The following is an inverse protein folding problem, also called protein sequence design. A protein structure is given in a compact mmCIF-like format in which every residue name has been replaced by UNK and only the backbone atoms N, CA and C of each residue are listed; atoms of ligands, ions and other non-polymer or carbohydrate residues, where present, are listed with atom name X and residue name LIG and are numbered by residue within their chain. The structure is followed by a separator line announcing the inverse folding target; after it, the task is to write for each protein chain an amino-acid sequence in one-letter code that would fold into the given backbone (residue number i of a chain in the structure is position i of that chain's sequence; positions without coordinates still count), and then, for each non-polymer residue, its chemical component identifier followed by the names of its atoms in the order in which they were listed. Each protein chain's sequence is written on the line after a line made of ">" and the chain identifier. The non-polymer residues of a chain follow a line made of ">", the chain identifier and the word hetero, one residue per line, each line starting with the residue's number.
data_IF_147287431252
#
_entry.id   IF_147287431252
#
_cell.length_a   1.000
_cell.length_b   1.000
_cell.length_c   1.000
_cell.angle_alpha   90.00
_cell.angle_beta   90.00
_cell.angle_gamma   90.00
#
_symmetry.space_group_name_H-M   'P 1'
#
loop_
_entity.id
_entity.type
_entity.pdbx_description
1 polymer ?
#
# COMPACT_ATOMS: atom_id res chain seq x y z
N UNK A 1 5.87 -10.22 -16.62
CA UNK A 1 7.01 -10.42 -16.32
C UNK A 1 8.33 -8.69 -16.05
N UNK A 2 8.09 -8.20 -17.33
CA UNK A 2 8.53 -6.85 -17.39
C UNK A 2 8.41 -5.88 -15.92
N UNK A 3 7.69 -5.81 -15.39
CA UNK A 3 7.20 -5.66 -14.13
C UNK A 3 8.23 -5.96 -12.88
N UNK A 4 8.74 -7.16 -12.85
CA UNK A 4 9.27 -7.27 -11.67
C UNK A 4 10.83 -7.44 -12.62
N UNK A 5 10.82 -7.22 -13.32
CA UNK A 5 12.41 -6.86 -13.92
C UNK A 5 12.77 -5.09 -13.38
N UNK A 6 12.12 -4.76 -13.37
CA UNK A 6 11.91 -3.11 -13.13
C UNK A 6 11.75 -3.09 -11.39
N UNK A 7 11.06 -3.24 -10.51
CA UNK A 7 10.99 -3.53 -9.36
C UNK A 7 12.42 -4.05 -8.75
N UNK A 8 13.21 -5.38 -9.47
CA UNK A 8 14.27 -5.87 -9.32
C UNK A 8 15.83 -4.92 -9.27
N UNK A 9 15.23 -3.80 -10.28
CA UNK A 9 16.44 -2.57 -10.79
C UNK A 9 16.57 -1.30 -9.58
N UNK A 10 15.01 -1.37 -9.19
CA UNK A 10 14.89 -0.12 -7.86
C UNK A 10 15.40 -0.97 -6.27
N UNK A 11 15.29 -2.07 -6.33
CA UNK A 11 15.82 -2.97 -5.31
C UNK A 11 17.65 -2.59 -5.40
N UNK A 12 18.21 -2.74 -6.72
CA UNK A 12 19.48 -2.97 -6.46
C UNK A 12 19.98 -1.30 -6.69
N UNK A 13 19.02 -0.66 -7.58
CA UNK A 13 19.78 0.77 -7.19
C UNK A 13 19.61 1.61 -5.90
N UNK A 14 18.26 1.63 -5.85
CA UNK A 14 17.65 2.74 -4.33
C UNK A 14 17.81 1.54 -3.04
N UNK A 15 17.97 0.21 -2.84
CA UNK A 15 18.14 -0.41 -1.68
C UNK A 15 17.38 -0.11 -1.09
N UNK A 16 16.01 -0.46 -0.97
CA UNK A 16 14.79 0.22 0.01
C UNK A 16 14.89 -1.05 0.96
N UNK A 17 14.68 -0.48 2.74
CA UNK A 17 14.46 -1.75 3.47
C UNK A 17 13.15 -3.00 2.71
N UNK A 18 12.24 -2.34 2.33
CA UNK A 18 11.56 -3.45 2.36
C UNK A 18 10.64 -2.89 0.97
N UNK A 19 10.11 -3.75 0.20
CA UNK A 19 9.05 -3.65 -1.40
C UNK A 19 8.12 -4.52 -0.62
N UNK A 20 6.89 -3.85 -0.53
CA UNK A 20 5.42 -4.45 -0.72
C UNK A 20 4.42 -4.27 -1.65
N UNK A 21 4.05 -5.56 -2.17
CA UNK A 21 3.54 -5.90 -3.32
C UNK A 21 2.32 -6.18 -3.18
N UNK A 22 0.99 -5.57 -3.48
CA UNK A 22 -0.48 -6.34 -3.43
C UNK A 22 -0.23 -7.21 -4.27
N UNK A 23 -0.40 -8.87 -3.68
CA UNK A 23 -1.09 -9.80 -3.84
C UNK A 23 -2.58 -10.42 -4.20
N UNK A 24 -3.52 -9.17 -3.86
CA UNK A 24 -4.78 -9.61 -4.40
C UNK A 24 -5.15 -9.96 -5.49
N UNK A 25 -4.30 -9.69 -7.09
CA UNK A 25 -4.41 -9.58 -8.55
C UNK A 25 -3.41 -10.42 -8.81
N UNK A 26 -3.12 -9.10 -10.07
CA UNK A 26 -1.83 -10.01 -10.68
C UNK A 26 -0.46 -9.73 -10.33
N UNK A 27 -0.21 -9.16 -8.86
CA UNK A 27 0.70 -9.04 -8.26
C UNK A 27 1.22 -10.31 -7.86
N UNK A 28 0.62 -11.37 -7.26
CA UNK A 28 1.24 -12.76 -7.04
C UNK A 28 2.07 -13.09 -7.77
N UNK A 29 1.99 -12.92 -9.10
CA UNK A 29 2.86 -13.41 -10.44
C UNK A 29 4.16 -12.54 -10.03
N UNK A 30 4.00 -11.45 -9.66
CA UNK A 30 5.25 -10.50 -9.76
C UNK A 30 5.94 -10.85 -8.43
N UNK A 31 5.29 -11.25 -7.19
CA UNK A 31 6.17 -11.23 -5.68
C UNK A 31 6.96 -12.88 -5.83
N UNK A 32 6.04 -13.61 -6.66
CA UNK A 32 6.79 -15.10 -6.93
C UNK A 32 8.05 -15.22 -7.69
N UNK A 33 7.80 -14.20 -9.16
CA UNK A 33 9.11 -14.04 -10.07
C UNK A 33 10.41 -13.52 -9.03
N UNK A 34 10.17 -12.39 -8.17
CA UNK A 34 10.71 -11.77 -7.48
C UNK A 34 11.87 -12.43 -6.02
N UNK A 35 10.76 -13.52 -5.54
CA UNK A 35 11.79 -14.09 -5.02
C UNK A 35 12.23 -15.72 -5.32
N UNK A 36 11.73 -16.18 -6.65
CA UNK A 36 12.54 -16.97 -7.57
C UNK A 36 14.13 -16.22 -7.68
N UNK A 37 13.87 -14.91 -8.17
CA UNK A 37 15.20 -14.39 -8.23
C UNK A 37 15.91 -14.27 -7.05
N UNK A 38 15.69 -14.30 -5.93
CA UNK A 38 16.54 -14.53 -4.57
C UNK A 38 16.09 -13.30 -3.67
N UNK A 39 15.21 -12.15 -4.42
CA UNK A 39 14.25 -11.61 -3.58
C UNK A 39 14.00 -11.73 -2.03
N UNK A 40 13.38 -12.67 -2.56
CA UNK A 40 12.64 -13.63 -0.98
C UNK A 40 13.41 -14.55 -0.39
N UNK A 41 13.21 -14.83 0.86
CA UNK A 41 13.22 -15.99 1.58
C UNK A 41 12.86 -16.08 2.85
N UNK A 42 12.51 -17.40 3.09
CA UNK A 42 11.68 -17.88 4.48
C UNK A 42 12.17 -17.02 5.30
N UNK A 43 11.42 -16.29 6.20
CA UNK A 43 11.30 -15.72 7.59
C UNK A 43 12.61 -14.41 7.21
N UNK A 44 12.94 -14.10 6.39
CA UNK A 44 13.81 -12.80 5.58
C UNK A 44 13.56 -12.61 4.57
N UNK A 45 13.61 -11.07 3.84
CA UNK A 45 13.67 -10.90 2.43
C UNK A 45 12.89 -9.29 2.48
N UNK A 46 13.44 -9.09 1.52
CA UNK A 46 13.42 -7.40 1.01
C UNK A 46 11.67 -7.44 0.55
N UNK A 47 10.92 -8.19 -0.10
CA UNK A 47 10.29 -8.38 -0.93
C UNK A 47 8.84 -8.90 -0.29
N UNK A 48 7.90 -8.31 0.18
CA UNK A 48 6.73 -8.71 1.05
C UNK A 48 5.28 -8.80 0.12
N UNK A 49 4.54 -9.83 0.38
CA UNK A 49 3.10 -10.16 -0.38
C UNK A 49 2.37 -9.40 0.65
N UNK A 50 1.38 -8.39 0.24
CA UNK A 50 0.41 -7.72 0.86
C UNK A 50 -0.97 -8.04 0.14
N UNK A 51 -1.73 -8.24 1.17
CA UNK A 51 -3.43 -9.02 0.33
C UNK A 51 -4.07 -7.72 0.67
N UNK A 52 -4.47 -6.72 0.04
CA UNK A 52 -5.57 -5.73 0.59
C UNK A 52 -6.83 -6.00 0.97
N UNK A 53 -7.23 -7.13 0.40
CA UNK A 53 -8.45 -8.22 1.09
C UNK A 53 -8.57 -8.94 2.01
N UNK A 54 -7.22 -9.09 2.58
CA UNK A 54 -7.01 -9.43 4.23
C UNK A 54 -7.79 -8.89 4.92
N UNK A 55 -8.13 -9.78 6.33
CA UNK A 55 -8.41 -9.13 7.60
C UNK A 55 -7.44 -8.10 8.14
N UNK A 56 -7.59 -7.04 8.99
CA UNK A 56 -6.86 -5.87 9.54
C UNK A 56 -5.56 -6.66 10.52
N UNK A 57 -4.31 -6.12 10.04
CA UNK A 57 -3.65 -6.91 11.29
C UNK A 57 -3.90 -6.45 12.48
N UNK A 58 -3.85 -5.03 13.02
CA UNK A 58 -4.08 -4.63 14.80
C UNK A 58 -5.96 -5.34 14.60
N UNK A 59 -5.85 -5.79 15.86
CA UNK A 59 -7.21 -6.07 16.71
C UNK A 59 -8.43 -5.45 16.44
N UNK A 60 -9.19 -5.60 16.34
CA UNK A 60 -10.26 -4.95 16.09
C UNK A 60 -10.39 -3.88 17.93
N UNK A 61 -11.40 -2.72 17.64
CA UNK A 61 -11.70 -2.58 18.68
C UNK A 61 -12.79 -2.75 19.48
N UNK A 62 -13.55 -3.15 20.43
CA UNK A 62 -13.97 -3.43 21.23
C UNK A 62 -14.91 -2.56 21.90
N UNK A 63 -16.52 -2.93 22.19
CA UNK A 63 -17.61 -2.45 22.50
C UNK A 63 -17.39 -2.57 24.27
N UNK A 64 -18.36 -1.90 24.75
CA UNK A 64 -18.23 -1.98 26.16
C UNK A 64 -19.10 -3.71 26.71
N UNK A 65 -19.60 -3.72 25.71
CA UNK A 65 -19.61 -5.66 25.96
C UNK A 65 -18.99 -6.20 25.47
N UNK A 66 -17.43 -6.22 25.27
CA UNK A 66 -16.10 -7.02 24.56
C UNK A 66 -16.46 -7.35 23.40
N UNK A 67 -17.59 -6.95 22.21
CA UNK A 67 -17.52 -7.42 20.84
C UNK A 67 -17.15 -6.78 20.15
N UNK A 68 -16.21 -7.33 19.14
CA UNK A 68 -15.86 -6.34 18.74
C UNK A 68 -16.87 -5.39 17.40
N UNK A 69 -16.18 -4.22 17.55
CA UNK A 69 -17.22 -2.97 17.20
C UNK A 69 -16.13 -1.73 16.82
N UNK A 70 -16.31 -1.43 14.95
CA UNK A 70 -15.64 -0.26 14.87
C UNK A 70 -14.13 -0.59 14.15
N UNK A 71 -13.37 0.38 13.52
CA UNK A 71 -12.24 -0.06 13.17
C UNK A 71 -12.12 -0.39 11.35
N UNK A 72 -11.01 -0.40 11.09
CA UNK A 72 -11.03 -1.02 9.63
C UNK A 72 -11.91 -2.17 9.03
N UNK A 73 -12.14 -2.11 7.92
CA UNK A 73 -12.79 -3.67 7.31
C UNK A 73 -11.79 -4.88 6.94
N UNK A 74 -11.20 -4.12 6.42
CA UNK A 74 -10.07 -5.36 5.71
C UNK A 74 -8.73 -4.12 5.66
N UNK A 75 -7.57 -5.52 5.04
CA UNK A 75 -6.85 -4.80 5.28
C UNK A 75 -6.18 -3.52 4.65
N UNK A 76 -6.83 -2.93 3.09
CA UNK A 76 -6.50 -1.62 2.76
C UNK A 76 -7.00 -1.13 3.27
N UNK A 77 -8.23 -0.75 4.03
CA UNK A 77 -8.77 0.22 4.99
C UNK A 77 -7.85 0.61 6.05
N UNK A 78 -7.01 -0.55 6.58
CA UNK A 78 -6.28 -0.04 7.46
C UNK A 78 -5.27 0.54 7.33
N UNK A 79 -4.55 0.47 6.05
CA UNK A 79 -3.39 1.07 5.28
C UNK A 79 -3.73 2.45 5.55
N UNK A 80 -4.72 2.51 4.20
CA UNK A 80 -5.15 4.26 4.43
C UNK A 80 -5.20 4.86 5.47
N UNK A 81 -6.29 4.31 6.62
CA UNK A 81 -5.92 4.80 8.06
C UNK A 81 -4.43 5.49 8.51
N UNK A 82 -3.71 4.25 7.78
CA UNK A 82 -2.41 4.68 8.75
C UNK A 82 -1.36 5.77 7.73
N UNK A 83 -1.88 5.83 6.55
CA UNK A 83 -1.65 6.99 5.79
C UNK A 83 -2.31 8.54 6.33
N UNK A 84 -3.21 8.03 6.66
CA UNK A 84 -4.15 9.69 7.18
C UNK A 84 -3.73 9.96 8.61
N UNK A 85 -3.45 8.90 9.39
CA UNK A 85 -2.74 9.11 10.86
C UNK A 85 -1.48 10.06 10.53
N UNK A 86 -0.45 9.59 9.67
CA UNK A 86 1.05 9.44 9.24
C UNK A 86 0.98 11.48 8.80
N UNK A 87 -0.06 11.58 7.94
CA UNK A 87 -0.57 13.28 7.40
C UNK A 87 -0.23 13.96 7.94
N UNK A 88 -1.63 13.60 9.10
CA UNK A 88 -1.96 14.78 10.56
C UNK A 88 -1.07 14.88 11.26
N UNK A 89 -0.33 13.97 11.56
CA UNK A 89 1.17 14.08 12.28
C UNK A 89 2.35 14.54 11.10
N UNK A 90 2.11 14.92 10.63
CA UNK A 90 3.47 15.21 9.73
C UNK A 90 4.55 14.97 9.90
N UNK A 91 4.63 13.21 9.67
CA UNK A 91 5.75 12.70 9.87
C UNK A 91 6.27 12.26 8.88
N UNK A 92 5.98 12.67 7.56
CA UNK A 92 6.43 12.44 6.25
C UNK A 92 6.13 13.50 5.02
N UNK A 93 7.01 13.23 4.28
CA UNK A 93 6.63 14.21 3.07
C UNK A 93 6.29 13.14 1.74
N UNK A 94 4.97 13.26 0.46
CA UNK A 94 4.49 12.82 -0.13
C UNK A 94 5.17 13.94 -1.18
N UNK A 95 5.44 13.40 -2.42
CA UNK A 95 5.56 13.99 -4.08
C UNK A 95 4.48 14.54 -3.96
N UNK A 96 5.18 16.33 -5.01
CA UNK A 96 3.51 17.58 -5.55
C UNK A 96 3.39 16.93 -6.74
N UNK A 97 2.71 15.97 -6.69
CA UNK A 97 1.88 15.49 -7.65
C UNK A 97 0.26 15.87 -8.09
N UNK A 98 -0.19 16.20 -9.07
CA UNK A 98 -1.83 15.90 -9.50
C UNK A 98 -2.40 14.84 -9.01
N UNK A 99 -1.64 13.62 -9.83
CA UNK A 99 -1.92 12.15 -9.99
C UNK A 99 -2.24 11.62 -8.71
N UNK A 100 -0.95 12.10 -7.81
CA UNK A 100 -0.98 11.18 -6.48
C UNK A 100 -1.65 12.22 -5.89
N UNK A 101 -2.25 13.64 -5.79
CA UNK A 101 -3.08 14.06 -4.62
C UNK A 101 -4.81 13.86 -5.32
N UNK A 102 -4.86 13.49 -7.06
CA UNK A 102 -6.35 12.88 -7.30
C UNK A 102 -6.49 11.48 -6.61
N UNK A 103 -5.78 10.94 -6.45
CA UNK A 103 -5.95 9.13 -6.23
C UNK A 103 -5.77 9.13 -4.38
N UNK A 104 -5.10 10.06 -3.80
CA UNK A 104 -5.53 9.98 -2.23
C UNK A 104 -6.72 11.09 -1.90
N UNK A 105 -7.03 11.64 -2.89
CA UNK A 105 -8.36 12.16 -2.43
C UNK A 105 -9.60 11.20 -3.30
N UNK A 106 -9.15 10.30 -3.97
CA UNK A 106 -10.37 10.21 -4.88
C UNK A 106 -11.39 9.14 -4.61
N UNK A 107 -10.92 7.83 -3.56
CA UNK A 107 -11.90 7.34 -2.90
C UNK A 107 -12.66 7.61 -1.97
N UNK A 108 -14.07 7.12 -1.86
CA UNK A 108 -14.95 7.30 -0.99
C UNK A 108 -15.08 6.35 0.73
N UNK A 109 -15.50 6.40 1.41
CA UNK A 109 -15.71 5.67 2.55
C UNK A 109 -16.99 5.46 2.59
N UNK A 110 -17.56 4.03 3.43
CA UNK A 110 -18.73 4.04 4.20
C UNK A 110 -18.30 3.04 5.41
N UNK A 111 -19.76 2.95 6.17
CA UNK A 111 -19.12 2.21 7.35
C UNK A 111 -20.41 0.94 7.54
N UNK A 112 -19.57 -0.20 7.73
CA UNK A 112 -20.54 -1.55 7.79
C UNK A 112 -21.86 -1.62 8.97
N UNK A 113 -22.61 -2.18 8.96
CA UNK A 113 -23.34 -2.62 10.12
C UNK A 113 -23.22 -2.75 11.70
N UNK A 114 -21.88 -3.39 11.16
CA UNK A 114 -20.99 -3.32 12.61
C UNK A 114 -19.98 -2.35 12.82
N UNK A 115 -20.12 -1.23 12.29
CA UNK A 115 -18.91 0.01 12.61
C UNK A 115 -17.78 0.07 12.03
N UNK A 116 -17.58 -1.03 10.75
CA UNK A 116 -16.36 -0.91 10.52
C UNK A 116 -16.07 0.24 9.21
N UNK A 117 -14.69 0.65 9.13
CA UNK A 117 -14.44 1.64 8.06
C UNK A 117 -14.55 0.71 6.74
N UNK A 118 -15.24 0.90 6.00
CA UNK A 118 -15.40 0.04 4.22
C UNK A 118 -14.99 1.32 3.45
N UNK A 119 -13.78 1.05 2.84
CA UNK A 119 -12.75 2.03 1.88
C UNK A 119 -13.63 1.52 0.60
N UNK A 120 -14.04 2.47 -0.22
CA UNK A 120 -14.66 2.26 -1.66
C UNK A 120 -14.04 0.99 -2.78
N UNK A 121 -14.52 0.60 -3.07
CA UNK A 121 -13.69 -0.95 -3.80
C UNK A 121 -13.49 -0.56 -5.59
N UNK A 122 -12.53 -0.73 -5.70
CA UNK A 122 -11.83 -0.31 -7.14
C UNK A 122 -12.96 -0.13 -8.43
N UNK A 123 -13.88 -1.32 -8.01
CA UNK A 123 -14.94 -1.45 -9.06
C UNK A 123 -15.70 -0.65 -8.77
N UNK A 124 -16.29 0.03 -7.33
CA UNK A 124 -17.50 0.92 -7.41
C UNK A 124 -16.77 2.01 -7.55
N UNK A 125 -15.35 3.04 -7.75
CA UNK A 125 -14.90 3.73 -8.31
C UNK A 125 -14.90 3.82 -10.10
N UNK A 126 -14.61 2.67 -10.31
CA UNK A 126 -14.67 2.71 -11.73
C UNK A 126 -16.19 2.80 -12.17
N UNK A 127 -17.12 2.17 -11.87
CA UNK A 127 -18.54 1.99 -11.73
C UNK A 127 -18.90 3.73 -11.93
N UNK A 128 -18.42 4.95 -11.23
CA UNK A 128 -18.91 6.36 -10.76
C UNK A 128 -18.18 7.23 -11.97
N UNK A 129 -17.08 6.18 -12.62
CA UNK A 129 -16.02 6.87 -13.63
C UNK A 129 -14.69 7.78 -13.29
N UNK A 130 -14.11 7.35 -12.37
CA UNK A 130 -12.99 7.36 -11.07
C UNK A 130 -12.26 6.71 -11.53
N UNK A 131 -10.39 6.63 -11.71
CA UNK A 131 -9.91 5.35 -11.86
C UNK A 131 -9.47 4.96 -10.47
N UNK A 132 -9.00 3.62 -10.53
CA UNK A 132 -8.24 2.82 -9.56
C UNK A 132 -7.17 3.91 -8.94
N UNK A 133 -7.22 4.09 -7.24
CA UNK A 133 -6.21 5.17 -6.56
C UNK A 133 -4.87 4.34 -6.45
N UNK A 134 -3.83 3.78 -7.89
CA UNK A 134 -3.08 2.87 -8.23
C UNK A 134 -1.80 3.88 -6.67
N UNK A 135 -1.70 4.97 -7.06
CA UNK A 135 -0.38 5.92 -6.84
C UNK A 135 -0.61 6.00 -4.90
N UNK A 136 -1.65 6.20 -4.94
CA UNK A 136 -2.50 6.37 -3.37
C UNK A 136 -2.54 4.81 -3.10
N UNK A 137 -2.91 3.89 -3.15
CA UNK A 137 -2.83 2.48 -3.08
C UNK A 137 -1.31 1.70 -2.80
N UNK A 138 -0.15 2.33 -3.63
CA UNK A 138 0.85 2.42 -3.43
C UNK A 138 2.00 2.88 -2.41
N UNK A 139 1.81 4.07 -2.14
CA UNK A 139 1.40 4.95 -0.81
C UNK A 139 1.18 3.56 0.15
N UNK A 140 -0.05 3.64 -0.14
CA UNK A 140 -0.36 2.92 1.31
C UNK A 140 0.31 1.26 1.29
N UNK A 141 0.19 0.85 0.71
CA UNK A 141 1.70 -0.03 0.59
C UNK A 141 2.63 -0.36 1.10
N UNK A 142 3.12 0.97 1.94
CA UNK A 142 4.33 1.47 2.43
C UNK A 142 3.94 1.58 3.88
N UNK A 143 2.71 1.82 4.20
CA UNK A 143 2.03 1.28 5.91
C UNK A 143 1.85 0.31 6.00
N UNK A 144 2.24 -0.86 4.90
CA UNK A 144 1.89 -2.15 5.83
C UNK A 144 2.33 -3.32 6.77
N UNK A 145 3.17 -2.36 7.52
CA UNK A 145 4.06 -3.19 8.73
C UNK A 145 3.66 -2.09 9.90
N UNK A 146 3.11 -2.44 11.36
CA UNK A 146 2.79 -1.65 12.10
C UNK A 146 3.52 -1.04 12.87
N UNK A 147 4.81 -1.67 13.03
CA UNK A 147 6.13 -1.40 13.57
C UNK A 147 6.79 0.02 12.44
N UNK A 148 6.18 0.16 11.08
CA UNK A 148 7.14 1.04 9.82
C UNK A 148 8.19 0.12 9.89
N UNK A 149 8.30 0.28 8.52
CA UNK A 149 9.51 0.04 7.97
C UNK A 149 10.58 0.67 8.12
N UNK A 150 11.75 -0.03 8.59
CA UNK A 150 13.28 -0.01 9.19
C UNK A 150 13.49 1.35 8.34
N UNK A 151 13.41 3.04 8.88
CA UNK A 151 13.87 3.73 7.66
C UNK A 151 15.61 3.80 7.58
N UNK A 152 16.17 3.29 6.11
CA UNK A 152 17.13 3.37 5.91
C UNK A 152 17.89 4.90 5.73
N UNK A 153 18.86 4.97 6.74
CA UNK A 153 19.44 6.29 6.85
C UNK A 153 20.58 6.52 5.67
N UNK A 154 20.41 7.68 4.69
CA UNK A 154 20.85 7.49 3.99
C UNK A 154 20.14 7.25 2.20
N UNK A 155 19.37 7.01 2.14
CA UNK A 155 18.48 6.72 0.87
C UNK A 155 18.07 7.93 0.06
N UNK A 156 18.85 7.97 -1.09
CA UNK A 156 18.08 9.43 -1.93
C UNK A 156 16.52 9.16 -2.20
N UNK A 157 15.55 8.86 -2.10
CA UNK A 157 14.08 8.59 -2.31
C UNK A 157 14.14 10.17 -3.64
N UNK A 158 14.41 10.98 -3.43
CA UNK A 158 13.96 12.64 -3.82
C UNK A 158 14.45 12.48 -5.78
N UNK A 159 14.26 11.39 -6.05
CA UNK A 159 14.78 10.84 -7.69
C UNK A 159 13.04 10.92 -8.34
N UNK A 160 12.77 11.62 -8.95
CA UNK A 160 11.75 11.09 -10.06
C UNK A 160 11.81 9.67 -10.74
N UNK A 161 11.26 8.53 -10.85
CA UNK A 161 11.28 7.45 -11.07
C UNK A 161 11.03 7.58 -12.03
N UNK A 162 11.49 7.73 -13.72
CA UNK A 162 10.47 8.03 -15.01
C UNK A 162 10.77 6.33 -15.59
N UNK A 163 9.20 5.76 -15.77
CA UNK A 163 9.29 4.52 -16.40
C UNK A 163 8.96 4.34 -18.42
N UNK A 164 9.82 4.45 -18.85
CA UNK A 164 9.71 4.07 -20.62
C UNK A 164 8.61 3.52 -20.71
N UNK A 165 7.75 4.28 -21.15
CA UNK A 165 6.41 4.21 -22.20
C UNK A 165 5.58 4.38 -21.00
N UNK A 166 5.61 4.48 -19.85
CA UNK A 166 3.99 4.71 -18.54
C UNK A 166 4.02 5.79 -18.30
N UNK A 167 4.74 6.67 -18.21
CA UNK A 167 4.95 8.01 -17.66
C UNK A 167 5.55 8.02 -16.63
N UNK A 168 5.28 9.47 -15.90
CA UNK A 168 6.25 10.08 -14.51
C UNK A 168 5.37 9.07 -13.58
N UNK A 169 5.62 8.48 -12.29
CA UNK A 169 5.28 8.87 -10.82
C UNK A 169 5.96 9.72 -9.42
#
# INVERSE_FOLDING_TARGET
>A
MQVAGWIAQIIRDDKPAKVNIDVGGLGAGIYDRLVEQGYGNFGSGIVNAVNFGSKPVEPPTMDDSGRPSGGPENRRAEMWLNVKKALEGAYFALPDSDSLQTDLCGPGYSYTSDGRLRLESKDQMKKRGMPSPDEGDAVALCFSEPGGAPVVANSNFNRSIEYPNMGYV
#
